data_IF_666488066627
#
_entry.id   IF_666488066627
#
_cell.length_a   1.000
_cell.length_b   1.000
_cell.length_c   1.000
_cell.angle_alpha   90.00
_cell.angle_beta   90.00
_cell.angle_gamma   90.00
#
_symmetry.space_group_name_H-M   'P 1'
#
loop_
_entity.id
_entity.type
_entity.pdbx_description
1 polymer ?
#
# COMPACT_ATOMS: atom_id res chain seq x y z
N UNK A 1 -6.39 -4.75 -3.23
CA UNK A 1 -5.27 -3.29 -3.82
C UNK A 1 -3.73 -3.51 -3.35
N UNK A 2 -3.58 -3.31 -1.60
CA UNK A 2 -2.19 -3.98 -1.64
C UNK A 2 -1.47 -4.34 -1.93
N UNK A 3 -2.34 -5.93 -2.38
CA UNK A 3 -1.66 -6.96 -2.59
C UNK A 3 -1.24 -6.82 -4.17
N UNK A 4 -1.38 -6.14 -4.88
CA UNK A 4 -1.43 -5.98 -6.42
C UNK A 4 -0.29 -4.96 -6.68
N UNK A 5 -0.34 -3.64 -5.84
CA UNK A 5 0.39 -2.43 -5.61
C UNK A 5 2.11 -2.71 -5.48
N UNK A 6 2.39 -3.86 -6.40
CA UNK A 6 4.20 -3.90 -6.49
C UNK A 6 4.65 -3.01 -6.73
N UNK A 7 4.60 -1.86 -7.02
CA UNK A 7 5.70 -0.22 -7.09
C UNK A 7 5.88 -0.20 -5.77
N UNK A 8 4.91 0.10 -4.72
CA UNK A 8 4.82 0.86 -3.67
C UNK A 8 5.39 -0.46 -2.82
N UNK A 9 4.79 -2.06 -2.71
CA UNK A 9 5.65 -2.95 -1.98
C UNK A 9 7.14 -3.02 -2.32
N UNK A 10 7.73 -3.17 -3.57
CA UNK A 10 8.89 -3.28 -3.71
C UNK A 10 9.35 -1.59 -3.25
N UNK A 11 9.29 -0.71 -3.14
CA UNK A 11 10.09 0.41 -2.54
C UNK A 11 9.76 0.48 -0.87
N UNK A 12 8.81 -0.10 -0.24
CA UNK A 12 8.11 -0.18 1.44
C UNK A 12 9.45 0.38 1.99
N UNK A 13 9.62 1.06 2.69
CA UNK A 13 10.62 0.86 3.75
C UNK A 13 9.87 1.31 5.07
N UNK A 14 10.01 0.18 6.17
CA UNK A 14 8.75 -0.18 6.95
C UNK A 14 9.50 0.07 8.00
N UNK A 15 8.96 1.47 8.73
CA UNK A 15 8.60 1.77 10.18
C UNK A 15 8.23 1.27 11.44
N UNK A 16 8.66 0.96 12.66
CA UNK A 16 7.94 0.66 13.49
C UNK A 16 6.70 1.28 13.76
N UNK A 17 5.30 0.58 14.09
CA UNK A 17 3.96 0.71 14.27
C UNK A 17 3.38 0.81 12.96
N UNK A 18 4.11 0.61 11.41
CA UNK A 18 3.68 -0.24 10.35
C UNK A 18 3.06 -1.26 10.25
N UNK A 19 1.78 -1.51 9.40
CA UNK A 19 0.72 -2.29 9.97
C UNK A 19 0.78 -3.57 8.16
N UNK A 20 0.97 -4.50 8.24
CA UNK A 20 0.70 -5.73 7.29
C UNK A 20 0.37 -7.14 7.56
N UNK A 21 0.21 -7.71 6.41
CA UNK A 21 -0.63 -8.86 6.29
C UNK A 21 0.55 -10.12 5.51
N UNK A 22 0.51 -11.20 6.39
CA UNK A 22 1.13 -12.51 5.62
C UNK A 22 0.68 -12.65 4.55
N UNK A 23 1.06 -12.71 3.63
CA UNK A 23 0.43 -13.16 1.78
C UNK A 23 -0.16 -14.46 1.50
N UNK A 24 0.22 -15.62 2.17
CA UNK A 24 -0.35 -16.70 2.55
C UNK A 24 -0.87 -17.20 3.31
N UNK A 25 -1.57 -16.21 4.33
CA UNK A 25 -2.95 -16.71 4.91
C UNK A 25 -4.22 -15.77 4.16
N UNK A 26 -5.12 -16.33 3.65
CA UNK A 26 -6.44 -15.75 3.22
C UNK A 26 -7.15 -14.55 4.93
N UNK A 27 -6.86 -15.13 5.90
CA UNK A 27 -7.51 -14.96 6.98
C UNK A 27 -6.70 -13.86 7.89
N UNK A 28 -5.56 -13.88 7.33
CA UNK A 28 -3.89 -13.38 8.24
C UNK A 28 -5.01 -12.28 8.77
N UNK A 29 -4.56 -11.99 9.98
CA UNK A 29 -4.61 -11.02 11.14
C UNK A 29 -3.49 -9.97 10.62
N UNK A 30 -4.14 -8.60 10.43
CA UNK A 30 -3.33 -7.83 10.47
C UNK A 30 -2.12 -7.28 11.65
N UNK A 31 -0.92 -7.58 11.63
CA UNK A 31 0.22 -7.13 12.26
C UNK A 31 0.55 -6.12 12.58
N UNK A 32 1.27 -5.41 13.67
CA UNK A 32 1.82 -4.44 13.53
C UNK A 32 3.44 -4.50 13.41
N UNK A 33 4.21 -3.88 12.91
CA UNK A 33 5.75 -3.81 12.92
C UNK A 33 6.21 -3.31 13.83
N UNK A 34 6.90 -4.37 14.81
CA UNK A 34 7.06 -3.81 16.54
C UNK A 34 8.57 -4.38 15.99
N UNK A 35 9.74 -3.74 16.59
CA UNK A 35 11.58 -3.44 16.53
C UNK A 35 11.72 -4.67 18.14
N UNK A 36 11.23 -4.52 19.13
CA UNK A 36 11.72 -4.37 20.10
C UNK A 36 10.29 -5.31 20.92
N UNK A 37 10.68 -5.99 22.20
CA UNK A 37 9.93 -6.57 23.17
C UNK A 37 9.79 -7.94 22.47
N UNK A 38 8.76 -9.12 23.33
CA UNK A 38 8.06 -10.27 22.32
C UNK A 38 7.83 -10.99 21.04
N UNK A 39 7.25 -9.62 20.73
CA UNK A 39 6.24 -9.60 19.93
C UNK A 39 7.82 -8.43 18.16
N UNK A 40 9.29 -8.88 18.58
CA UNK A 40 9.79 -8.30 17.63
C UNK A 40 9.88 -9.06 16.46
N UNK A 41 9.49 -8.99 15.42
CA UNK A 41 9.57 -9.71 13.98
C UNK A 41 10.56 -9.01 13.41
N UNK A 42 11.37 -10.50 13.04
CA UNK A 42 12.37 -10.02 11.82
C UNK A 42 11.99 -9.62 10.22
N UNK A 43 11.64 -8.70 9.70
CA UNK A 43 10.99 -8.04 8.26
C UNK A 43 12.89 -8.05 7.43
N UNK A 44 12.93 -8.84 6.50
CA UNK A 44 14.22 -7.82 5.71
C UNK A 44 13.37 -8.06 4.24
N UNK A 45 13.66 -6.72 3.13
CA UNK A 45 13.19 -6.88 2.04
C UNK A 45 11.85 -7.51 1.71
N UNK A 46 10.66 -7.26 2.80
CA UNK A 46 9.48 -7.39 2.43
C UNK A 46 9.45 -8.78 2.99
N UNK A 47 10.38 -9.85 3.44
CA UNK A 47 9.65 -11.34 4.01
C UNK A 47 10.23 -11.01 5.20
N UNK A 48 8.75 -11.44 5.99
CA UNK A 48 9.09 -11.98 7.76
C UNK A 48 10.17 -13.46 7.46
N UNK A 49 11.08 -13.59 8.28
CA UNK A 49 12.21 -14.79 8.30
C UNK A 49 11.70 -14.87 9.96
N UNK A 50 11.46 -16.50 9.81
CA UNK A 50 11.05 -17.37 11.14
C UNK A 50 11.83 -18.43 11.05
N UNK A 51 12.45 -18.77 12.12
CA UNK A 51 12.89 -19.92 12.43
C UNK A 51 11.67 -21.19 13.11
N UNK A 52 11.67 -21.95 12.46
CA UNK A 52 11.37 -23.06 12.57
C UNK A 52 12.33 -24.16 13.47
N UNK A 53 11.02 -24.61 14.21
CA UNK A 53 11.30 -26.12 15.62
C UNK A 53 12.61 -27.27 15.19
N UNK A 54 12.11 -27.05 13.29
CA UNK A 54 13.16 -27.90 12.45
C UNK A 54 14.25 -27.68 12.39
N UNK A 55 14.70 -26.42 12.62
CA UNK A 55 16.02 -25.84 12.31
C UNK A 55 16.16 -25.16 11.01
N UNK A 56 14.59 -25.16 9.75
CA UNK A 56 14.74 -24.93 8.79
C UNK A 56 14.37 -22.80 8.84
N UNK A 57 14.55 -22.38 8.09
CA UNK A 57 14.10 -20.82 7.84
C UNK A 57 12.73 -20.83 6.82
N UNK A 58 11.98 -20.35 7.39
CA UNK A 58 10.99 -20.12 6.48
C UNK A 58 10.49 -18.64 6.13
N UNK A 59 10.56 -18.38 4.95
CA UNK A 59 10.00 -17.16 4.46
C UNK A 59 8.72 -16.77 4.35
N UNK A 60 8.03 -15.85 4.82
CA UNK A 60 6.64 -15.34 4.08
C UNK A 60 6.67 -13.99 3.83
N UNK A 61 6.38 -14.00 2.93
CA UNK A 61 6.09 -12.66 1.81
C UNK A 61 5.01 -11.73 2.84
N UNK A 62 5.40 -10.52 3.10
CA UNK A 62 4.81 -9.25 3.76
C UNK A 62 4.08 -8.27 2.80
N UNK A 63 2.68 -7.82 3.09
CA UNK A 63 1.94 -6.93 2.32
C UNK A 63 1.88 -5.86 3.41
N UNK A 64 2.47 -4.81 2.81
CA UNK A 64 2.39 -3.17 3.69
C UNK A 64 0.48 -2.98 3.41
N UNK A 65 0.64 -2.29 4.37
CA UNK A 65 -0.70 -1.56 4.15
C UNK A 65 -0.26 0.09 4.69
N UNK A 66 -0.10 0.48 3.88
CA UNK A 66 0.46 2.19 4.06
C UNK A 66 -0.63 3.42 4.35
N UNK A 67 -0.58 3.85 5.79
CA UNK A 67 -1.25 5.03 6.40
C UNK A 67 -1.63 5.88 5.54
N UNK A 68 -2.56 6.61 5.85
CA UNK A 68 -2.35 7.62 4.74
C UNK A 68 -1.24 9.17 5.04
N UNK A 69 -0.87 8.83 5.90
CA UNK A 69 0.22 10.09 6.52
C UNK A 69 1.49 9.20 5.32
N UNK A 70 1.38 8.09 5.32
CA UNK A 70 2.41 7.62 4.39
C UNK A 70 2.49 7.88 3.11
N UNK A 71 1.17 7.71 2.38
CA UNK A 71 1.14 7.49 1.02
C UNK A 71 0.86 9.21 1.01
N UNK A 72 0.85 10.33 1.45
CA UNK A 72 0.68 11.80 1.55
C UNK A 72 2.60 11.82 1.09
N UNK A 73 3.21 11.31 2.28
CA UNK A 73 4.71 11.75 1.50
C UNK A 73 5.32 10.95 0.67
N UNK A 74 4.46 9.89 0.17
CA UNK A 74 4.93 8.68 -1.67
C UNK A 74 4.53 9.90 -2.70
N UNK A 75 3.31 10.73 -1.97
CA UNK A 75 3.43 11.42 -3.12
C UNK A 75 3.47 12.75 -3.78
N UNK A 76 4.70 13.17 -2.69
CA UNK A 76 5.93 13.74 -2.49
C UNK A 76 7.24 13.79 -3.60
N UNK A 77 6.75 13.17 -4.10
CA UNK A 77 7.70 12.38 -5.78
C UNK A 77 7.58 13.37 -6.56
N UNK A 78 6.05 13.75 -6.74
CA UNK A 78 5.67 14.74 -7.38
C UNK A 78 6.21 16.18 -7.51
N UNK A 79 6.56 17.07 -8.21
CA UNK A 79 7.30 18.23 -8.53
C UNK A 79 6.25 19.32 -7.76
N UNK A 80 5.00 18.50 -6.73
CA UNK A 80 4.23 19.91 -6.35
C UNK A 80 4.29 20.00 -4.69
N UNK A 81 4.00 20.98 -3.97
CA UNK A 81 4.06 21.35 -2.77
C UNK A 81 2.60 20.71 -2.19
N UNK A 82 2.65 20.29 -1.22
CA UNK A 82 1.83 19.73 -0.28
C UNK A 82 0.08 20.40 -0.51
N UNK A 83 0.04 21.57 -0.40
CA UNK A 83 -0.93 22.08 -0.68
C UNK A 83 -1.38 22.25 -2.29
N UNK A 84 -0.88 21.87 -3.07
CA UNK A 84 -0.82 21.50 -4.24
C UNK A 84 -1.54 20.02 -4.56
N UNK A 85 -0.63 19.13 -4.48
CA UNK A 85 -1.29 17.84 -3.83
C UNK A 85 -2.21 17.68 -3.36
N UNK A 86 -2.94 18.17 -2.69
CA UNK A 86 -4.11 18.02 -1.82
C UNK A 86 -4.88 18.33 -2.64
N UNK A 87 -4.69 19.51 -3.46
CA UNK A 87 -5.49 19.99 -4.61
C UNK A 87 -6.02 19.39 -5.27
N UNK A 88 -5.19 18.93 -5.87
CA UNK A 88 -5.27 18.08 -6.82
C UNK A 88 -5.87 16.05 -6.83
N UNK A 89 -5.26 15.82 -5.48
CA UNK A 89 -6.23 15.00 -5.07
C UNK A 89 -7.38 15.24 -5.00
N UNK A 90 -7.64 15.90 -4.36
CA UNK A 90 -9.44 16.96 -4.28
C UNK A 90 -10.20 17.31 -5.79
N UNK A 91 -9.38 17.26 -6.73
CA UNK A 91 -9.73 17.30 -7.95
C UNK A 91 -10.19 15.56 -8.07
N UNK A 92 -9.23 15.16 -8.42
CA UNK A 92 -9.17 14.25 -9.13
C UNK A 92 -9.82 12.61 -8.53
N UNK A 93 -10.33 13.09 -7.38
CA UNK A 93 -11.52 12.36 -6.55
C UNK A 93 -12.74 12.39 -7.04
N UNK A 94 -12.83 13.96 -7.56
CA UNK A 94 -14.14 14.07 -8.53
C UNK A 94 -14.41 13.63 -9.75
N UNK A 95 -13.30 13.61 -10.32
CA UNK A 95 -13.19 12.90 -12.07
C UNK A 95 -13.59 11.44 -11.69
N UNK A 96 -14.10 11.20 -13.05
CA UNK A 96 -14.52 9.14 -13.38
C UNK A 96 -13.30 8.54 -13.21
N UNK A 97 -13.42 7.75 -12.54
CA UNK A 97 -12.35 6.85 -12.65
C UNK A 97 -12.37 5.32 -13.20
N UNK A 98 -11.65 4.71 -13.70
CA UNK A 98 -11.50 4.00 -14.38
C UNK A 98 -12.37 3.24 -15.44
N UNK A 99 -12.71 2.03 -16.34
CA UNK A 99 -13.24 1.63 -16.71
C UNK A 99 -14.91 1.96 -16.65
N UNK A 100 -15.16 1.70 -15.42
CA UNK A 100 -16.81 2.21 -15.12
C UNK A 100 -17.14 3.80 -14.71
N UNK A 101 -16.27 4.65 -14.53
CA UNK A 101 -16.45 5.63 -14.73
C UNK A 101 -17.16 6.15 -13.61
N UNK A 102 -16.94 5.65 -12.40
CA UNK A 102 -17.57 5.95 -10.89
C UNK A 102 -16.52 6.64 -10.41
N UNK A 103 -16.96 7.81 -9.71
CA UNK A 103 -16.35 9.06 -8.84
C UNK A 103 -15.38 7.78 -7.98
N UNK A 104 -14.03 8.40 -7.82
CA UNK A 104 -12.79 7.37 -6.49
C UNK A 104 -13.76 6.99 -5.06
N UNK A 105 -14.29 8.18 -4.68
CA UNK A 105 -15.14 8.31 -3.05
C UNK A 105 -16.21 7.68 -2.85
N UNK A 106 -16.67 6.86 -3.83
CA UNK A 106 -18.14 6.18 -4.48
C UNK A 106 -17.65 5.25 -4.58
N UNK A 107 -16.29 4.78 -4.98
CA UNK A 107 -16.06 3.38 -5.66
C UNK A 107 -15.41 2.69 -4.90
N UNK A 108 -14.34 3.53 -3.73
CA UNK A 108 -13.09 2.82 -2.92
C UNK A 108 -14.15 3.26 -1.16
N UNK A 109 -13.55 2.25 -0.37
CA UNK A 109 -14.36 2.25 0.78
C UNK A 109 -13.98 2.99 2.32
N UNK A 110 -12.50 3.35 2.02
CA UNK A 110 -11.55 4.07 3.09
C UNK A 110 -10.80 5.33 2.29
N UNK A 111 -10.37 6.42 3.23
CA UNK A 111 -10.04 7.44 2.09
C UNK A 111 -8.21 6.97 2.29
N UNK A 112 -7.90 6.14 2.66
CA UNK A 112 -6.18 5.46 2.37
C UNK A 112 -6.66 4.48 0.97
N UNK A 113 -7.70 3.97 0.74
CA UNK A 113 -7.68 3.18 -0.63
C UNK A 113 -7.64 4.34 -1.76
N UNK A 114 -8.39 5.41 -1.63
CA UNK A 114 -8.53 6.39 -2.39
C UNK A 114 -7.66 7.00 -2.38
N UNK A 115 -6.61 7.21 -1.72
CA UNK A 115 -5.54 8.00 -2.11
C UNK A 115 -4.43 6.88 -2.43
N UNK A 116 -4.42 5.82 -2.07
CA UNK A 116 -3.64 4.96 -2.60
C UNK A 116 -3.77 4.76 -4.14
N UNK A 117 -4.96 4.79 -4.51
CA UNK A 117 -5.44 4.57 -6.02
C UNK A 117 -5.02 6.12 -6.89
N UNK A 118 -4.84 7.30 -6.17
CA UNK A 118 -4.18 8.32 -6.57
C UNK A 118 -3.05 8.65 -6.44
N UNK A 119 -2.20 8.14 -5.84
CA UNK A 119 -0.69 7.77 -5.85
C UNK A 119 -0.22 6.92 -7.25
N UNK A 120 -1.12 5.76 -7.00
CA UNK A 120 -0.31 4.60 -7.86
C UNK A 120 -1.00 5.24 -9.75
N UNK A 121 -2.11 6.42 -9.59
CA UNK A 121 -2.51 6.63 -10.73
C UNK A 121 -0.98 7.63 -11.50
N UNK A 122 -0.73 8.95 -10.30
CA UNK A 122 -0.28 10.12 -10.57
C UNK A 122 1.33 9.54 -10.91
N UNK A 123 2.03 8.46 -9.81
CA UNK A 123 3.00 7.78 -9.72
C UNK A 123 3.75 7.20 -10.79
N UNK A 124 2.32 6.15 -10.71
CA UNK A 124 3.09 5.21 -11.57
C UNK A 124 2.21 4.61 -13.00
N UNK A 125 1.24 5.35 -13.12
CA UNK A 125 -0.14 5.61 -14.38
C UNK A 125 -0.53 4.41 -14.38
N UNK A 126 -1.14 3.73 -13.05
CA UNK A 126 -1.75 2.35 -13.15
C UNK A 126 -3.21 2.96 -12.15
N UNK A 127 -4.15 2.00 -12.68
CA UNK A 127 -5.44 2.01 -12.57
C UNK A 127 -6.35 0.60 -11.78
N UNK A 128 -6.87 0.78 -10.64
CA UNK A 128 -7.56 -0.37 -9.61
C UNK A 128 -9.09 -0.47 -10.75
N UNK A 129 -8.96 -1.72 -11.36
CA UNK A 129 -10.09 -2.46 -12.33
C UNK A 129 -10.98 -3.02 -11.46
N UNK A 130 -10.90 -3.31 -10.20
CA UNK A 130 -11.32 -4.51 -9.24
C UNK A 130 -10.80 -5.44 -8.48
N UNK A 131 -10.07 -5.90 -9.50
CA UNK A 131 -9.10 -7.31 -9.22
C UNK A 131 -8.06 -6.76 -9.19
N UNK A 132 -7.12 -5.94 -10.37
CA UNK A 132 -5.34 -5.88 -10.50
C UNK A 132 -5.47 -4.34 -10.69
N UNK A 133 -4.02 -3.76 -10.64
CA UNK A 133 -3.28 -2.65 -10.90
C UNK A 133 -3.32 -2.86 -12.85
N UNK A 134 -4.19 -2.05 -13.62
CA UNK A 134 -3.83 -1.78 -15.04
C UNK A 134 -3.31 -0.96 -15.25
N UNK A 135 -2.32 -0.84 -16.44
CA UNK A 135 -1.63 0.36 -16.97
C UNK A 135 -2.92 1.18 -18.21
N UNK A 136 -2.76 2.60 -17.53
CA UNK A 136 -3.87 3.26 -18.60
C UNK A 136 -2.92 3.61 -19.50
N UNK A 137 -3.07 3.10 -21.32
CA UNK A 137 -2.38 3.72 -22.44
C UNK A 137 -2.84 5.04 -23.05
#
# INVERSE_FOLDING_TARGET
MCRGAAEIQSRWNPLPGDFFFLSDDPEAAVRCHVTEGADALRIQNGFLIAATASGAVELKRVIWLPRLNQLMEMARELPYTFREITFQFYKWAKIPYGDKRVIPEKYFHSLEQVWLAFVIAQVYGHVWNGDDWTRVY
#
